data_IF_833338169833
#
_entry.id   IF_833338169833
#
_cell.length_a   1.000
_cell.length_b   1.000
_cell.length_c   1.000
_cell.angle_alpha   90.00
_cell.angle_beta   90.00
_cell.angle_gamma   90.00
#
_symmetry.space_group_name_H-M   'P 1'
#
loop_
_entity.id
_entity.type
_entity.pdbx_description
1 polymer ?
#
# COMPACT_ATOMS: atom_id res chain seq x y z
N UNK A 1 -15.85 10.19 -11.77
CA UNK A 1 -15.78 9.57 -10.74
C UNK A 1 -14.89 9.60 -9.48
N UNK A 2 -14.03 9.48 -9.84
CA UNK A 2 -12.56 9.51 -8.50
C UNK A 2 -11.96 11.03 -7.88
N UNK A 3 -12.23 11.91 -8.58
CA UNK A 3 -12.30 13.27 -7.91
C UNK A 3 -13.22 13.89 -7.45
N UNK A 4 -14.72 13.30 -7.28
CA UNK A 4 -15.68 13.38 -6.58
C UNK A 4 -15.71 12.87 -5.43
N UNK A 5 -15.31 11.32 -5.41
CA UNK A 5 -15.05 10.23 -4.52
C UNK A 5 -13.70 10.62 -3.43
N UNK A 6 -12.79 11.49 -4.00
CA UNK A 6 -11.81 12.27 -3.27
C UNK A 6 -12.64 13.38 -2.33
N UNK A 7 -12.91 14.01 -2.56
CA UNK A 7 -13.61 15.24 -2.71
C UNK A 7 -14.90 14.67 -1.57
N UNK A 8 -15.53 14.08 -1.54
CA UNK A 8 -16.55 13.49 -0.75
C UNK A 8 -15.85 12.76 0.53
N UNK A 9 -14.61 11.99 0.33
CA UNK A 9 -13.97 11.65 1.63
C UNK A 9 -13.39 12.53 2.20
N UNK A 10 -13.15 13.41 1.06
CA UNK A 10 -12.20 14.83 2.35
C UNK A 10 -13.71 15.09 3.28
N UNK A 11 -14.78 15.58 2.55
CA UNK A 11 -15.24 16.51 3.61
C UNK A 11 -16.22 15.38 4.37
N UNK A 12 -16.07 14.27 4.26
CA UNK A 12 -16.57 13.38 5.50
C UNK A 12 -15.51 13.48 6.65
N UNK A 13 -14.49 13.04 6.27
CA UNK A 13 -13.42 13.14 7.27
C UNK A 13 -13.70 14.39 7.93
N UNK A 14 -13.67 15.95 7.67
CA UNK A 14 -13.97 16.67 7.81
C UNK A 14 -14.45 17.39 8.85
N UNK A 15 -15.81 16.39 7.96
CA UNK A 15 -17.13 16.79 9.19
C UNK A 15 -17.04 15.47 10.41
N UNK A 16 -16.76 14.56 10.13
CA UNK A 16 -16.06 13.25 11.39
C UNK A 16 -15.28 13.96 12.38
N UNK A 17 -14.54 14.98 12.26
CA UNK A 17 -13.38 15.94 13.10
C UNK A 17 -14.36 17.09 13.57
N UNK A 18 -14.52 17.84 12.87
CA UNK A 18 -15.19 19.59 13.09
C UNK A 18 -16.69 18.69 14.18
N UNK A 19 -17.27 17.86 13.68
CA UNK A 19 -18.74 17.47 14.85
C UNK A 19 -18.39 17.05 16.02
N UNK A 20 -17.23 16.16 16.17
CA UNK A 20 -16.06 14.97 16.95
C UNK A 20 -17.18 14.03 17.08
N UNK A 21 -18.17 13.67 15.97
CA UNK A 21 -18.53 12.49 16.06
C UNK A 21 -17.38 11.18 16.40
N UNK A 22 -16.28 11.37 16.12
CA UNK A 22 -14.99 10.36 15.90
C UNK A 22 -15.20 9.94 17.27
N UNK A 23 -15.63 10.74 18.22
CA UNK A 23 -15.05 10.60 19.58
C UNK A 23 -16.31 9.61 19.80
N UNK A 24 -17.37 9.76 19.67
CA UNK A 24 -18.61 8.79 20.05
C UNK A 24 -18.10 7.59 19.45
N UNK A 25 -17.89 7.86 18.16
CA UNK A 25 -17.62 6.31 17.51
C UNK A 25 -16.56 5.63 18.35
N UNK A 26 -15.49 5.86 18.53
CA UNK A 26 -14.03 5.73 19.11
C UNK A 26 -14.54 4.30 20.15
N UNK A 27 -15.74 4.33 20.86
CA UNK A 27 -15.71 2.92 21.55
C UNK A 27 -16.48 1.75 21.01
N UNK A 28 -17.21 1.96 19.78
CA UNK A 28 -17.51 1.06 19.07
C UNK A 28 -16.38 0.74 18.33
N UNK A 29 -16.17 1.59 17.23
CA UNK A 29 -15.14 1.17 16.16
C UNK A 29 -13.35 1.33 16.15
N UNK A 30 -13.21 1.44 17.16
CA UNK A 30 -11.53 1.84 17.54
C UNK A 30 -10.76 0.57 17.41
N UNK A 31 -11.28 -0.39 17.71
CA UNK A 31 -10.58 -1.63 17.96
C UNK A 31 -9.41 -2.28 18.92
N UNK A 32 -8.64 -3.29 19.11
CA UNK A 32 -7.51 -2.82 19.58
C UNK A 32 -6.22 -2.65 19.02
N UNK A 33 -6.86 -2.50 18.36
CA UNK A 33 -5.32 -1.58 17.92
C UNK A 33 -5.34 -1.45 15.92
N UNK A 34 -4.74 -1.32 15.24
CA UNK A 34 -4.27 -0.90 13.87
C UNK A 34 -3.31 -1.17 12.94
N UNK A 35 -3.28 -1.55 11.63
CA UNK A 35 -2.18 -1.73 10.29
C UNK A 35 -2.34 -0.40 9.65
N UNK A 36 -1.30 -0.07 9.55
CA UNK A 36 -1.31 1.27 8.90
C UNK A 36 -0.30 1.11 7.77
N UNK A 37 -0.91 1.42 6.38
CA UNK A 37 -0.23 1.14 4.91
C UNK A 37 0.13 2.61 4.09
N UNK A 38 1.53 2.31 3.94
CA UNK A 38 2.46 3.18 3.34
C UNK A 38 2.88 2.75 2.12
N UNK A 39 3.65 3.84 0.99
CA UNK A 39 4.40 3.51 0.01
C UNK A 39 5.41 3.79 -0.17
N UNK A 40 5.24 5.40 -0.42
CA UNK A 40 6.49 6.43 -0.68
C UNK A 40 6.23 7.12 0.87
N UNK A 41 7.27 7.74 1.27
CA UNK A 41 7.77 8.39 2.40
C UNK A 41 8.36 9.21 1.72
N UNK A 42 8.55 10.80 1.14
CA UNK A 42 9.12 11.79 0.60
C UNK A 42 8.50 12.82 0.62
N UNK A 43 9.54 14.14 0.51
CA UNK A 43 9.46 15.28 0.22
C UNK A 43 8.36 15.73 -1.00
N UNK A 44 7.21 16.50 -0.53
CA UNK A 44 6.39 16.97 -1.70
C UNK A 44 7.15 17.44 -2.61
N UNK A 45 6.43 16.54 -4.08
CA UNK A 45 6.88 17.19 -5.28
C UNK A 45 6.26 18.72 -5.91
N UNK A 46 7.21 19.06 -6.78
CA UNK A 46 6.73 20.69 -7.24
C UNK A 46 5.99 20.57 -8.92
N UNK A 47 5.46 19.26 -9.39
CA UNK A 47 4.84 19.41 -10.22
C UNK A 47 3.35 19.31 -10.38
N UNK A 48 2.71 19.99 -11.45
CA UNK A 48 1.31 19.83 -11.82
C UNK A 48 0.00 18.79 -12.08
N UNK A 49 1.11 17.78 -12.28
CA UNK A 49 0.47 16.56 -12.51
C UNK A 49 1.37 15.60 -11.39
N UNK A 50 0.97 14.77 -10.92
CA UNK A 50 1.11 13.90 -9.42
C UNK A 50 -0.12 12.84 -9.49
N UNK A 51 -0.30 11.68 -10.42
CA UNK A 51 -1.31 10.83 -10.40
C UNK A 51 -1.67 10.20 -9.55
N UNK A 52 -0.48 9.78 -9.22
CA UNK A 52 0.00 8.86 -7.96
C UNK A 52 0.31 9.19 -6.74
N UNK A 53 0.21 10.18 -6.46
CA UNK A 53 0.16 11.27 -5.36
C UNK A 53 -0.56 10.56 -4.08
N UNK A 54 -1.42 9.95 -4.24
CA UNK A 54 -1.95 9.40 -3.04
C UNK A 54 -1.04 8.13 -2.39
N UNK A 55 0.02 7.94 -3.06
CA UNK A 55 0.76 7.03 -2.20
C UNK A 55 2.34 7.16 -1.75
N UNK A 56 2.60 9.02 -1.63
CA UNK A 56 3.23 9.86 -1.16
C UNK A 56 2.66 10.13 0.51
N UNK A 57 3.18 9.77 1.41
CA UNK A 57 2.95 10.74 2.47
C UNK A 57 4.56 11.27 2.57
N UNK A 58 3.95 12.55 3.18
CA UNK A 58 5.46 13.53 3.86
C UNK A 58 6.44 12.85 5.17
N UNK A 59 7.40 12.99 5.22
CA UNK A 59 7.89 12.70 6.42
C UNK A 59 7.77 13.47 7.58
N UNK A 60 7.15 14.91 7.08
CA UNK A 60 6.35 15.90 8.58
C UNK A 60 4.87 15.14 9.06
N UNK A 61 4.12 14.59 7.89
CA UNK A 61 2.78 14.41 8.40
C UNK A 61 2.96 12.50 8.85
N UNK A 62 4.01 11.77 8.97
CA UNK A 62 4.54 10.91 9.33
C UNK A 62 4.51 10.86 10.46
N UNK A 63 5.59 11.59 10.99
CA UNK A 63 6.26 12.67 12.79
C UNK A 63 4.84 12.64 13.02
N UNK A 64 3.96 13.47 12.72
CA UNK A 64 3.06 14.09 13.45
C UNK A 64 1.84 12.90 13.87
N UNK A 65 2.06 11.81 12.46
CA UNK A 65 1.00 10.40 12.89
C UNK A 65 2.00 9.96 14.21
N UNK A 66 2.64 9.52 14.08
CA UNK A 66 3.94 8.88 15.46
C UNK A 66 3.72 9.64 16.77
N UNK A 67 3.96 10.74 17.03
CA UNK A 67 3.38 11.81 17.85
C UNK A 67 2.23 11.84 18.50
N UNK A 68 0.94 11.61 17.30
CA UNK A 68 -0.44 11.62 17.49
C UNK A 68 -0.16 9.93 18.22
N UNK A 69 0.11 9.31 18.08
CA UNK A 69 0.10 8.30 18.61
C UNK A 69 0.58 7.71 19.85
N UNK A 70 1.23 8.64 20.35
CA UNK A 70 2.20 8.19 21.46
C UNK A 70 1.29 9.09 22.64
N UNK A 71 0.92 9.94 22.03
CA UNK A 71 0.14 11.46 23.10
C UNK A 71 -1.44 10.65 23.74
N UNK A 72 -1.71 9.56 22.38
CA UNK A 72 -2.59 8.86 22.65
C UNK A 72 -2.75 7.01 23.61
N UNK A 73 -1.38 7.33 23.85
CA UNK A 73 -1.41 6.09 24.61
C UNK A 73 -1.47 4.43 23.77
N UNK A 74 -1.04 4.47 22.64
CA UNK A 74 -0.55 3.70 21.39
C UNK A 74 0.24 3.15 20.94
N UNK A 75 0.63 1.99 21.91
CA UNK A 75 1.92 1.43 21.08
C UNK A 75 1.83 1.05 19.81
N UNK A 76 3.38 1.08 19.43
CA UNK A 76 3.91 1.20 18.26
C UNK A 76 4.47 -0.18 18.46
N UNK A 77 4.49 -1.56 17.36
CA UNK A 77 4.43 -2.65 18.05
C UNK A 77 5.21 -2.94 16.45
N UNK A 78 5.69 -4.37 16.79
CA UNK A 78 6.20 -5.32 15.72
C UNK A 78 4.81 -6.00 15.08
N UNK A 79 4.30 -6.38 13.74
CA UNK A 79 4.13 -7.10 13.32
C UNK A 79 3.59 -8.89 14.28
N UNK A 80 5.18 -9.51 14.54
CA UNK A 80 4.94 -10.21 15.50
C UNK A 80 4.46 -10.27 16.80
N UNK A 81 4.47 -9.15 17.20
CA UNK A 81 3.99 -8.72 18.62
C UNK A 81 2.17 -8.54 18.55
N UNK A 82 2.08 -8.49 17.38
CA UNK A 82 0.52 -7.81 17.19
C UNK A 82 0.19 -9.13 17.07
N UNK A 83 0.66 -10.20 16.07
CA UNK A 83 -0.02 -11.20 16.09
C UNK A 83 -0.25 -12.28 17.32
N UNK A 84 0.85 -12.03 17.95
CA UNK A 84 1.35 -12.49 19.59
C UNK A 84 0.06 -12.03 20.51
N UNK A 85 -0.72 -10.89 20.51
CA UNK A 85 -1.51 -10.29 21.22
C UNK A 85 -2.59 -10.85 20.76
N UNK A 86 -3.09 -10.78 19.14
CA UNK A 86 -4.34 -11.58 18.97
C UNK A 86 -4.11 -12.89 18.87
N UNK A 87 -3.53 -13.81 19.29
CA UNK A 87 -3.58 -15.75 19.34
C UNK A 87 -3.62 -15.12 20.89
N UNK A 88 -3.14 -14.35 21.68
CA UNK A 88 -3.30 -14.53 23.41
C UNK A 88 -4.39 -13.80 23.53
N UNK A 89 -5.22 -13.65 22.77
CA UNK A 89 -5.69 -12.10 23.60
C UNK A 89 -5.72 -11.13 24.56
N UNK A 90 -4.35 -10.89 24.20
CA UNK A 90 -3.93 -9.95 25.56
C UNK A 90 -3.72 -8.16 24.31
N UNK A 91 -5.16 -7.60 25.21
CA UNK A 91 -4.98 -5.84 24.26
C UNK A 91 -5.50 -5.04 25.46
N UNK A 92 -4.89 -5.36 26.44
CA UNK A 92 -4.42 -4.34 27.83
C UNK A 92 -4.33 -2.79 27.04
N UNK A 93 -3.61 -2.55 26.22
CA UNK A 93 -3.11 -1.75 25.56
C UNK A 93 -3.46 -1.64 24.07
N UNK A 94 -3.67 -0.78 23.64
CA UNK A 94 -4.31 -0.70 21.76
C UNK A 94 -2.66 -0.23 21.41
N UNK A 95 -2.51 -1.14 20.14
CA UNK A 95 -1.64 -1.11 19.13
C UNK A 95 -1.44 -0.29 18.14
N UNK A 96 -0.26 0.04 17.54
CA UNK A 96 -0.64 0.41 16.06
C UNK A 96 0.83 -0.26 15.42
N UNK A 97 0.69 -0.61 14.13
CA UNK A 97 1.90 -1.33 12.87
C UNK A 97 1.78 -0.27 11.81
N UNK A 98 2.93 -0.13 11.61
CA UNK A 98 3.42 0.29 10.66
C UNK A 98 3.62 -0.88 9.27
N UNK A 99 3.53 -0.32 8.28
CA UNK A 99 3.85 -1.66 6.91
C UNK A 99 4.01 -0.36 5.67
N UNK A 100 4.90 -0.60 4.70
CA UNK A 100 5.38 0.27 3.76
C UNK A 100 5.46 -0.93 2.66
N UNK A 101 4.78 -0.63 1.39
CA UNK A 101 4.96 -1.98 0.70
C UNK A 101 5.64 -1.09 -0.27
N UNK A 102 5.93 -2.18 -1.60
CA UNK A 102 6.70 -2.47 -2.49
C UNK A 102 8.51 -2.31 -2.54
N UNK A 103 8.64 -1.75 -1.33
CA UNK A 103 10.43 -1.59 -1.07
C UNK A 103 11.01 -0.57 -1.70
N UNK A 104 10.04 0.46 -1.60
CA UNK A 104 10.72 2.13 -2.31
C UNK A 104 11.79 2.34 -1.63
N UNK A 105 13.13 2.87 -2.19
CA UNK A 105 14.15 3.50 -1.46
C UNK A 105 14.24 4.46 -0.32
N UNK A 106 13.30 5.44 -0.56
CA UNK A 106 12.44 6.31 0.33
C UNK A 106 11.98 6.15 1.55
N UNK A 107 11.82 4.77 1.91
CA UNK A 107 11.68 4.19 3.46
C UNK A 107 12.96 4.34 3.88
N UNK A 108 13.56 3.54 2.91
CA UNK A 108 15.43 3.91 3.80
C UNK A 108 16.00 5.21 4.20
N UNK A 109 15.39 5.93 2.87
CA UNK A 109 15.80 7.35 3.06
C UNK A 109 15.31 8.50 3.82
N UNK A 110 14.43 8.50 4.36
CA UNK A 110 13.08 9.43 4.88
C UNK A 110 12.31 8.76 5.71
N UNK A 111 11.22 7.65 5.47
CA UNK A 111 10.89 7.27 6.51
C UNK A 111 11.76 6.36 7.60
N UNK A 112 12.90 5.88 7.56
CA UNK A 112 13.25 5.40 8.59
C UNK A 112 14.46 6.26 9.37
N UNK A 113 14.69 7.09 9.18
CA UNK A 113 15.18 8.60 10.30
C UNK A 113 14.05 8.41 10.95
N UNK A 114 12.46 9.08 10.77
CA UNK A 114 11.49 9.22 11.35
C UNK A 114 11.28 8.26 11.97
N UNK A 115 11.14 6.76 11.72
CA UNK A 115 10.77 5.67 12.65
C UNK A 115 11.71 5.90 13.86
N UNK A 116 13.08 6.18 13.63
CA UNK A 116 14.22 6.06 14.64
C UNK A 116 13.79 7.13 15.55
N UNK A 117 13.45 8.68 15.13
CA UNK A 117 13.33 9.58 16.44
C UNK A 117 11.69 9.04 17.56
N UNK A 118 11.08 8.12 16.92
CA UNK A 118 10.09 7.89 17.87
C UNK A 118 10.59 6.17 18.46
N UNK A 119 11.80 5.58 18.42
CA UNK A 119 11.57 4.01 18.43
C UNK A 119 10.68 3.25 17.97
N UNK A 120 10.15 3.85 16.77
CA UNK A 120 8.80 3.00 16.07
C UNK A 120 9.46 1.86 15.16
N UNK A 121 9.04 0.43 15.68
CA UNK A 121 9.27 -0.33 14.45
C UNK A 121 8.10 -0.73 13.57
N UNK A 122 8.96 -1.14 12.29
CA UNK A 122 7.83 -0.98 10.84
C UNK A 122 8.38 -2.34 10.25
N UNK A 123 7.38 -2.59 9.41
CA UNK A 123 7.69 -3.69 8.19
C UNK A 123 7.53 -2.91 7.13
N UNK A 124 9.26 -3.62 6.30
CA UNK A 124 8.81 -3.23 4.22
C UNK A 124 8.24 -4.42 4.20
N UNK A 125 7.28 -4.77 2.87
CA UNK A 125 6.68 -5.82 2.12
C UNK A 125 7.74 -5.34 1.07
N UNK A 126 8.31 -6.68 0.36
CA UNK A 126 9.55 -6.30 -0.65
C UNK A 126 8.48 -7.22 -1.62
N UNK A 127 8.22 -6.68 -2.89
CA UNK A 127 8.90 -7.06 -4.23
C UNK A 127 10.01 -8.10 -4.55
N UNK A 128 10.32 -8.93 -4.77
CA UNK A 128 11.37 -9.81 -5.16
C UNK A 128 12.32 -8.88 -6.57
N UNK A 129 11.72 -9.54 -7.48
CA UNK A 129 12.32 -8.70 -9.18
C UNK A 129 12.11 -7.21 -8.67
N UNK A 130 11.37 -6.20 -7.90
CA UNK A 130 12.07 -4.93 -7.78
C UNK A 130 13.14 -4.97 -6.97
N UNK A 131 13.20 -5.43 -5.85
CA UNK A 131 14.81 -5.69 -5.35
C UNK A 131 16.25 -6.34 -6.06
N UNK A 132 15.46 -7.09 -7.07
CA UNK A 132 16.22 -7.28 -8.50
C UNK A 132 16.48 -6.40 -9.64
N UNK A 133 15.78 -5.51 -9.37
CA UNK A 133 16.37 -4.37 -10.56
C UNK A 133 15.12 -5.19 -12.02
N UNK A 134 14.72 -5.80 -11.50
CA UNK A 134 13.79 -6.37 -12.88
C UNK A 134 12.63 -6.17 -12.56
N UNK A 135 11.64 -5.27 -11.68
CA UNK A 135 10.43 -5.01 -11.34
C UNK A 135 10.15 -4.10 -12.98
N UNK A 136 8.39 -4.15 -12.87
CA UNK A 136 7.81 -3.35 -13.67
C UNK A 136 6.63 -2.43 -13.45
N UNK A 137 7.42 -1.28 -12.72
CA UNK A 137 6.17 -0.40 -11.92
C UNK A 137 5.38 0.08 -12.85
N UNK A 138 4.36 0.00 -13.69
CA UNK A 138 3.76 -0.21 -15.02
C UNK A 138 3.00 1.50 -14.46
N UNK A 139 2.63 1.89 -13.44
CA UNK A 139 1.87 2.54 -13.03
C UNK A 139 2.62 3.82 -12.92
N UNK A 140 4.13 4.05 -12.20
CA UNK A 140 5.08 4.95 -12.64
C UNK A 140 5.54 5.45 -14.54
N UNK A 141 5.81 4.27 -14.80
CA UNK A 141 5.94 4.35 -16.82
C UNK A 141 4.85 5.12 -17.07
N UNK A 142 3.10 4.30 -16.69
CA UNK A 142 2.19 5.47 -17.18
C UNK A 142 2.36 6.89 -16.87
N UNK A 143 2.48 7.19 -15.49
CA UNK A 143 2.88 8.56 -15.01
C UNK A 143 4.01 9.53 -16.24
N UNK A 144 5.25 8.66 -16.64
CA UNK A 144 5.81 8.83 -17.28
C UNK A 144 6.01 9.66 -18.93
N UNK A 145 5.06 8.34 -19.24
CA UNK A 145 4.19 8.56 -20.53
C UNK A 145 3.14 9.73 -20.79
N UNK A 146 2.03 9.93 -19.92
CA UNK A 146 1.47 10.76 -19.51
C UNK A 146 2.24 12.01 -19.58
N UNK A 147 2.67 11.95 -18.61
CA UNK A 147 3.76 13.73 -18.07
C UNK A 147 4.26 14.39 -19.64
N UNK A 148 5.13 13.34 -20.34
CA UNK A 148 5.77 13.57 -21.60
C UNK A 148 4.79 14.09 -22.43
N UNK A 149 3.75 13.17 -22.82
CA UNK A 149 3.43 13.27 -23.83
C UNK A 149 1.98 14.90 -23.71
N UNK A 150 2.04 15.15 -25.28
CA UNK A 150 0.89 16.18 -25.16
C UNK A 150 -0.55 15.40 -25.85
N UNK A 151 -0.24 14.35 -26.54
CA UNK A 151 -1.35 13.46 -27.39
C UNK A 151 -0.94 12.21 -27.19
N UNK A 152 -1.85 11.23 -26.73
CA UNK A 152 -1.61 10.16 -26.91
C UNK A 152 -2.74 9.05 -27.46
N UNK A 153 -1.74 7.99 -28.89
CA UNK A 153 -2.65 7.20 -29.58
C UNK A 153 -2.36 5.81 -28.57
N UNK A 154 -3.84 5.26 -28.87
CA UNK A 154 -3.95 4.18 -28.28
C UNK A 154 -4.95 3.37 -29.01
N UNK A 155 -4.84 1.70 -28.90
CA UNK A 155 -6.32 0.72 -29.13
C UNK A 155 -6.99 0.70 -27.70
N UNK A 156 -8.16 0.73 -27.68
CA UNK A 156 -8.88 0.23 -26.38
C UNK A 156 -10.07 -0.24 -27.01
N UNK A 157 -10.48 -1.79 -26.61
CA UNK A 157 -11.35 -2.58 -27.75
C UNK A 157 -11.19 -3.02 -28.71
N UNK A 158 -10.34 -2.41 -29.48
CA UNK A 158 -10.08 -2.23 -30.75
C UNK A 158 -10.17 -1.21 -31.78
N UNK A 159 -10.87 0.17 -30.57
CA UNK A 159 -10.93 1.39 -31.13
C UNK A 159 -9.50 2.18 -31.13
N UNK A 160 -9.40 3.29 -32.40
CA UNK A 160 -8.19 3.65 -32.09
C UNK A 160 -8.33 4.93 -31.40
N UNK A 161 -7.91 5.27 -30.09
CA UNK A 161 -7.76 6.79 -29.32
C UNK A 161 -7.24 7.58 -29.15
N UNK A 162 -7.60 9.16 -29.96
CA UNK A 162 -6.63 10.27 -29.16
C UNK A 162 -7.11 10.68 -28.13
N UNK A 163 -6.04 10.59 -26.91
CA UNK A 163 -6.56 11.50 -25.76
C UNK A 163 -5.26 12.29 -25.61
N UNK A 164 -6.39 13.12 -25.16
CA UNK A 164 -5.28 14.62 -25.02
C UNK A 164 -4.67 14.67 -23.57
N UNK A 165 -3.57 15.23 -23.68
CA UNK A 165 -2.69 15.70 -22.34
C UNK A 165 -2.11 16.67 -22.36
N UNK A 166 -2.35 17.51 -23.23
CA UNK A 166 -1.81 18.96 -23.33
C UNK A 166 -2.26 19.97 -22.04
N UNK A 167 -2.80 19.62 -21.50
CA UNK A 167 -2.91 20.53 -19.77
C UNK A 167 -2.85 19.46 -18.27
N UNK A 168 -2.18 19.90 -17.17
CA UNK A 168 -2.45 19.01 -16.28
C UNK A 168 -3.87 18.77 -15.95
N UNK A 169 -5.04 19.01 -16.19
CA UNK A 169 -6.80 18.44 -16.02
C UNK A 169 -6.72 17.33 -17.19
N UNK A 170 -6.16 17.75 -18.11
CA UNK A 170 -6.48 16.29 -19.52
C UNK A 170 -5.13 15.62 -19.47
N UNK A 171 -4.19 15.74 -18.68
CA UNK A 171 -3.35 14.38 -18.38
C UNK A 171 -3.67 13.67 -17.32
N UNK A 172 -4.27 14.22 -15.94
CA UNK A 172 -4.93 13.65 -14.80
C UNK A 172 -6.56 12.94 -15.67
N UNK A 173 -6.79 13.18 -16.71
CA UNK A 173 -8.14 12.54 -17.23
C UNK A 173 -7.77 11.73 -18.29
N UNK A 174 -6.88 11.41 -18.84
CA UNK A 174 -5.83 10.99 -19.91
C UNK A 174 -5.31 9.61 -18.96
N UNK A 175 -4.57 10.12 -17.92
CA UNK A 175 -3.99 8.93 -17.18
C UNK A 175 -4.97 8.16 -16.45
N UNK A 176 -6.19 8.94 -15.36
CA UNK A 176 -6.94 7.67 -15.23
C UNK A 176 -7.15 6.83 -16.37
N UNK A 177 -8.34 7.10 -17.60
CA UNK A 177 -8.80 6.30 -18.59
C UNK A 177 -7.49 5.20 -18.89
N UNK A 178 -6.63 5.24 -19.07
CA UNK A 178 -5.69 4.35 -19.39
C UNK A 178 -5.15 3.56 -18.14
N UNK A 179 -5.20 4.22 -17.18
CA UNK A 179 -4.75 3.36 -15.76
C UNK A 179 -6.04 2.47 -15.38
N UNK A 180 -7.18 2.78 -15.73
CA UNK A 180 -8.16 1.72 -15.65
C UNK A 180 -8.55 1.32 -16.53
N UNK A 181 -8.25 1.56 -17.92
CA UNK A 181 -7.73 0.29 -18.94
C UNK A 181 -6.90 -0.87 -18.89
N UNK A 182 -5.78 -0.37 -18.08
CA UNK A 182 -4.48 -1.62 -18.17
C UNK A 182 -5.46 -2.30 -16.95
N UNK A 183 -5.63 -1.84 -16.02
CA UNK A 183 -6.09 -2.78 -14.81
C UNK A 183 -7.31 -3.21 -14.94
N UNK A 184 -8.48 -3.16 -16.10
CA UNK A 184 -9.19 -3.93 -16.96
C UNK A 184 -8.62 -5.58 -17.44
N UNK A 185 -7.27 -5.01 -18.11
CA UNK A 185 -6.77 -6.55 -19.01
C UNK A 185 -6.97 -7.74 -17.93
N UNK A 186 -6.67 -8.92 -18.63
CA UNK A 186 -6.98 -10.08 -18.54
C UNK A 186 -5.72 -10.80 -17.41
N UNK A 187 -4.38 -10.40 -17.96
CA UNK A 187 -3.45 -10.51 -16.95
C UNK A 187 -2.31 -9.57 -16.86
N UNK A 188 -1.41 -10.09 -16.31
CA UNK A 188 0.05 -8.93 -16.02
C UNK A 188 0.99 -8.81 -17.47
N UNK A 189 0.87 -10.13 -18.43
CA UNK A 189 1.36 -10.20 -19.71
C UNK A 189 0.59 -9.50 -20.16
N UNK A 190 -0.52 -8.96 -20.14
CA UNK A 190 -1.21 -8.01 -21.25
C UNK A 190 -1.26 -6.62 -20.81
N UNK A 191 -0.83 -6.13 -19.59
CA UNK A 191 -0.84 -5.01 -19.24
C UNK A 191 0.98 -4.59 -19.35
N UNK A 192 1.91 -5.72 -19.16
CA UNK A 192 3.10 -5.45 -19.93
C UNK A 192 3.02 -4.95 -20.94
N UNK A 193 2.66 -5.69 -21.96
CA UNK A 193 2.61 -6.05 -23.58
C UNK A 193 1.96 -3.94 -23.83
N UNK A 194 1.14 -3.54 -23.23
CA UNK A 194 0.33 -2.07 -23.83
C UNK A 194 1.19 -1.18 -23.07
N UNK A 195 1.83 -1.31 -21.95
CA UNK A 195 2.85 -0.61 -20.98
C UNK A 195 4.03 -0.24 -22.02
N UNK A 196 4.86 -1.52 -22.46
CA UNK A 196 5.51 -1.43 -22.82
C UNK A 196 5.23 -0.86 -24.21
N UNK A 197 4.38 -0.72 -25.13
CA UNK A 197 3.99 -0.64 -26.19
C UNK A 197 4.09 1.10 -26.10
N UNK A 198 3.33 1.58 -25.46
CA UNK A 198 3.07 2.90 -24.84
C UNK A 198 4.76 3.46 -24.64
N UNK A 199 5.22 3.28 -23.96
CA UNK A 199 6.48 3.67 -23.15
C UNK A 199 7.78 3.56 -24.77
N UNK A 200 7.36 2.24 -25.39
CA UNK A 200 8.44 2.71 -26.81
C UNK A 200 8.42 3.95 -27.65
N UNK A 201 6.82 4.28 -27.72
CA UNK A 201 6.14 5.42 -28.59
C UNK A 201 7.05 6.70 -27.88
N UNK A 202 6.79 6.54 -26.51
CA UNK A 202 6.77 8.02 -26.04
C UNK A 202 8.35 7.80 -25.88
N UNK A 203 9.46 7.18 -26.06
CA UNK A 203 10.55 7.09 -25.56
C UNK A 203 10.89 7.22 -23.85
N UNK A 204 10.24 6.49 -23.19
CA UNK A 204 10.24 5.81 -22.05
C UNK A 204 11.02 4.80 -21.66
N UNK A 205 12.06 4.93 -21.27
CA UNK A 205 12.73 3.57 -20.19
C UNK A 205 12.15 3.36 -19.32
N UNK A 206 11.37 2.55 -19.48
CA UNK A 206 10.21 1.79 -18.32
C UNK A 206 11.61 1.01 -17.52
N UNK A 207 12.95 0.75 -17.98
CA UNK A 207 13.43 -0.77 -17.32
C UNK A 207 14.42 0.08 -16.14
N UNK A 208 14.59 1.46 -16.63
CA UNK A 208 15.25 2.21 -15.66
C UNK A 208 14.07 2.24 -14.14
N UNK A 209 13.04 2.55 -14.23
CA UNK A 209 12.25 2.85 -13.27
C UNK A 209 12.44 2.03 -12.07
N UNK A 210 12.24 0.82 -12.00
CA UNK A 210 12.74 -0.33 -10.65
C UNK A 210 13.98 0.28 -9.64
N UNK A 211 15.29 0.16 -10.38
CA UNK A 211 16.52 0.73 -9.84
C UNK A 211 16.29 2.25 -9.66
N UNK A 212 15.82 2.85 -9.82
CA UNK A 212 15.94 4.17 -9.76
C UNK A 212 14.95 4.30 -7.94
N UNK A 213 13.73 3.84 -7.79
CA UNK A 213 12.88 3.79 -7.19
C UNK A 213 12.83 2.62 -5.69
N UNK A 214 13.42 1.90 -6.20
CA UNK A 214 13.55 0.77 -5.26
C UNK A 214 14.62 0.14 -4.76
N UNK A 215 14.61 -0.51 -3.33
CA UNK A 215 15.91 -0.61 -2.76
C UNK A 215 16.50 -1.93 -3.69
N UNK A 216 17.83 -2.01 -3.92
CA UNK A 216 18.46 -3.22 -4.36
C UNK A 216 18.37 -4.37 -3.32
N UNK A 217 18.88 -5.58 -3.86
CA UNK A 217 19.19 -6.49 -2.45
C UNK A 217 20.64 -5.97 -1.69
N UNK A 218 21.45 -5.59 -1.74
CA UNK A 218 22.52 -4.60 -1.33
C UNK A 218 21.70 -3.61 -0.20
N UNK A 219 21.45 -2.96 -0.64
CA UNK A 219 20.44 -1.94 0.11
C UNK A 219 19.67 -2.25 1.08
N UNK A 220 19.11 -3.69 0.86
CA UNK A 220 17.53 -4.57 1.54
C UNK A 220 18.79 -5.14 2.83
N UNK A 221 19.75 -5.56 2.53
CA UNK A 221 20.70 -6.18 3.68
C UNK A 221 20.90 -5.29 4.70
N UNK A 222 21.52 -4.17 4.41
CA UNK A 222 22.08 -3.04 5.25
C UNK A 222 20.80 -2.49 6.05
N UNK A 223 19.67 -2.97 5.82
CA UNK A 223 18.68 -1.82 5.40
C UNK A 223 18.01 -2.79 7.33
N UNK A 224 17.44 -4.53 6.47
CA UNK A 224 17.09 -5.56 7.58
C UNK A 224 18.23 -5.44 8.22
N UNK A 225 18.83 -5.01 8.52
CA UNK A 225 20.23 -4.94 9.97
C UNK A 225 19.53 -4.11 10.74
N UNK A 226 18.87 -3.02 10.34
CA UNK A 226 18.42 -2.16 11.29
C UNK A 226 17.13 -2.87 12.46
N UNK A 227 17.47 -2.54 13.92
CA UNK A 227 16.34 -3.03 14.80
C UNK A 227 15.41 -3.03 15.19
N UNK A 228 14.74 -1.87 14.24
CA UNK A 228 13.48 -1.44 13.91
C UNK A 228 12.72 -1.77 12.81
N UNK A 229 13.50 -2.58 12.31
CA UNK A 229 12.78 -2.97 10.68
C UNK A 229 12.66 -4.77 10.50
N UNK A 230 11.27 -4.92 10.25
CA UNK A 230 11.06 -6.26 9.61
C UNK A 230 10.55 -6.38 8.09
N UNK A 231 11.33 -7.33 7.86
CA UNK A 231 11.13 -7.49 5.98
C UNK A 231 9.77 -8.38 5.79
N UNK A 232 8.89 -8.49 5.47
CA UNK A 232 7.51 -9.17 4.37
C UNK A 232 8.27 -9.65 3.35
N UNK A 233 6.97 -10.49 2.61
CA UNK A 233 6.95 -10.11 1.46
C UNK A 233 5.82 -9.68 0.68
N UNK A 234 6.15 -9.53 -0.58
CA UNK A 234 5.37 -8.59 -1.57
C UNK A 234 5.39 -9.63 -2.88
N UNK A 235 5.05 -10.54 -3.16
CA UNK A 235 5.10 -11.53 -4.19
C UNK A 235 6.67 -10.91 -5.16
N UNK A 236 6.56 -12.16 -6.23
CA UNK A 236 7.65 -12.12 -6.68
C UNK A 236 7.43 -10.47 -8.15
N UNK A 237 6.62 -10.82 -8.48
CA UNK A 237 6.29 -10.07 -9.80
C UNK A 237 5.39 -8.48 -9.09
N UNK A 238 4.98 -8.53 -8.37
CA UNK A 238 3.88 -7.45 -7.94
C UNK A 238 2.47 -7.75 -8.80
N UNK A 239 2.06 -8.40 -9.21
CA UNK A 239 1.02 -8.86 -9.81
C UNK A 239 -0.27 -9.04 -9.32
N UNK A 240 -1.66 -9.09 -9.88
CA UNK A 240 -2.91 -8.95 -9.30
C UNK A 240 -2.85 -10.48 -9.14
N UNK A 241 -2.49 -11.17 -7.84
CA UNK A 241 -3.11 -12.55 -7.75
C UNK A 241 -4.68 -13.10 -7.94
N UNK A 242 -5.37 -12.19 -7.85
CA UNK A 242 -6.89 -13.03 -7.69
C UNK A 242 -6.78 -13.26 -9.65
N UNK A 243 -6.13 -12.41 -10.63
CA UNK A 243 -5.90 -12.84 -12.05
C UNK A 243 -5.47 -13.84 -12.09
N UNK A 244 -4.23 -14.74 -11.65
CA UNK A 244 -3.42 -15.43 -11.54
C UNK A 244 -4.46 -17.12 -11.67
N UNK A 245 -4.22 -18.38 -12.42
CA UNK A 245 -4.15 -19.16 -11.81
C UNK A 245 -3.69 -19.77 -10.66
N UNK A 246 -4.55 -20.35 -9.71
CA UNK A 246 -4.21 -21.12 -8.24
C UNK A 246 -2.57 -21.36 -8.00
N UNK A 247 -1.79 -22.09 -9.25
CA UNK A 247 -0.22 -22.42 -9.40
C UNK A 247 0.65 -20.82 -9.09
N UNK A 248 -0.16 -20.24 -10.38
CA UNK A 248 0.94 -18.89 -10.45
C UNK A 248 0.99 -18.35 -8.88
N UNK A 249 -0.68 -18.06 -8.47
CA UNK A 249 -0.44 -17.34 -7.60
C UNK A 249 0.54 -17.99 -6.44
N UNK A 250 0.19 -19.82 -6.16
CA UNK A 250 1.04 -19.88 -4.92
C UNK A 250 2.58 -20.09 -5.25
N UNK A 251 3.24 -20.34 -6.52
CA UNK A 251 4.38 -19.59 -7.00
C UNK A 251 4.79 -18.23 -6.35
N UNK A 252 4.14 -17.68 -6.98
CA UNK A 252 4.29 -15.46 -6.10
C UNK A 252 4.09 -15.98 -5.25
N UNK A 253 3.52 -16.59 -4.46
CA UNK A 253 3.26 -16.43 -2.71
C UNK A 253 4.47 -17.08 -1.95
N UNK A 254 4.72 -18.56 -2.46
CA UNK A 254 5.88 -19.10 -2.08
C UNK A 254 6.80 -18.55 -2.48
N UNK A 255 7.44 -18.58 -3.78
CA UNK A 255 9.07 -18.67 -3.96
C UNK A 255 9.14 -17.28 -3.84
N UNK A 256 8.44 -16.27 -3.66
CA UNK A 256 8.66 -14.87 -2.86
C UNK A 256 9.19 -14.39 -1.43
N UNK A 257 8.72 -15.39 -0.52
CA UNK A 257 9.38 -15.90 0.61
C UNK A 257 10.67 -16.36 0.49
N UNK A 258 10.67 -17.29 -0.16
CA UNK A 258 11.96 -17.97 -0.25
C UNK A 258 13.16 -17.63 -0.72
N UNK A 259 12.88 -16.84 -2.27
CA UNK A 259 14.18 -15.67 -2.33
C UNK A 259 14.29 -14.66 -1.23
N UNK A 260 13.23 -13.73 -0.66
CA UNK A 260 14.13 -12.64 0.43
C UNK A 260 15.11 -13.58 1.60
N UNK A 261 14.17 -14.67 1.89
CA UNK A 261 14.65 -15.37 3.06
C UNK A 261 16.44 -15.92 3.08
N UNK A 262 16.53 -16.52 1.84
CA UNK A 262 17.92 -16.60 0.99
C UNK A 262 18.57 -15.61 0.90
N UNK A 263 18.08 -14.37 0.53
CA UNK A 263 19.09 -13.42 0.28
C UNK A 263 19.10 -12.27 1.69
N UNK A 264 18.26 -12.18 2.45
CA UNK A 264 18.65 -11.84 3.96
C UNK A 264 18.96 -12.71 5.30
N UNK A 265 19.10 -13.96 5.21
CA UNK A 265 19.49 -15.07 6.22
C UNK A 265 18.45 -14.89 7.45
N UNK A 266 17.15 -14.76 6.99
CA UNK A 266 16.15 -14.29 8.51
C UNK A 266 14.96 -14.07 7.82
N UNK A 267 13.73 -15.33 8.47
CA UNK A 267 12.64 -15.62 8.40
C UNK A 267 11.56 -14.66 7.67
N UNK A 268 10.52 -14.87 7.03
CA UNK A 268 9.74 -13.73 6.58
C UNK A 268 8.28 -14.51 6.96
N UNK A 269 7.75 -13.88 8.03
CA UNK A 269 6.61 -14.26 8.49
C UNK A 269 5.65 -13.53 7.95
N UNK A 270 5.82 -12.97 7.35
CA UNK A 270 4.16 -12.13 7.03
C UNK A 270 4.28 -11.16 5.07
N UNK A 271 2.88 -11.43 5.33
CA UNK A 271 2.50 -10.53 3.49
C UNK A 271 1.80 -9.49 3.36
N UNK A 272 1.97 -8.97 2.54
CA UNK A 272 1.15 -7.79 2.05
C UNK A 272 0.54 -8.62 0.43
N UNK A 273 -1.02 -8.53 -0.11
CA UNK A 273 -1.44 -8.49 -1.56
C UNK A 273 -0.92 -7.67 -2.06
N UNK A 274 -0.33 -7.34 -3.26
CA UNK A 274 0.09 -6.76 -4.21
C UNK A 274 -1.87 -5.81 -4.62
N UNK A 275 -1.89 -4.50 -4.92
CA UNK A 275 -3.02 -4.07 -4.77
C UNK A 275 -4.24 -3.78 -3.31
N UNK A 276 -3.99 -5.63 -3.00
CA UNK A 276 -4.76 -5.86 -2.07
C UNK A 276 -6.05 -5.34 -1.89
N UNK A 277 -6.70 -4.82 -2.62
CA UNK A 277 -8.24 -4.18 -2.31
C UNK A 277 -9.17 -5.73 -2.84
N UNK A 278 -10.32 -5.56 -2.69
CA UNK A 278 -11.54 -7.18 -2.58
C UNK A 278 -11.22 -7.58 -4.32
N UNK A 279 -10.95 -7.27 -5.62
CA UNK A 279 -10.90 -7.57 -6.56
C UNK A 279 -9.53 -8.44 -6.79
N UNK A 280 -8.61 -7.83 -5.85
CA UNK A 280 -6.99 -8.72 -6.04
C UNK A 280 -6.48 -9.75 -5.08
N UNK A 281 -7.38 -9.69 -3.61
CA UNK A 281 -7.48 -10.41 -2.37
C UNK A 281 -8.37 -11.12 -2.06
N UNK A 282 -8.69 -12.28 -2.13
CA UNK A 282 -10.10 -12.94 -1.27
C UNK A 282 -9.81 -14.42 -0.84
N UNK A 283 -10.83 -15.09 -0.61
CA UNK A 283 -10.33 -15.83 0.30
C UNK A 283 -9.25 -17.13 -0.56
N UNK A 284 -9.09 -17.37 -1.80
CA UNK A 284 -8.22 -17.76 -2.44
C UNK A 284 -6.74 -18.08 -1.43
N UNK A 285 -6.79 -16.51 -2.04
CA UNK A 285 -5.15 -16.09 -1.27
C UNK A 285 -4.86 -16.35 0.07
N UNK A 286 -6.31 -16.03 0.36
CA UNK A 286 -5.74 -15.82 2.28
C UNK A 286 -5.55 -17.61 2.18
N UNK A 287 -6.34 -18.29 2.04
CA UNK A 287 -5.75 -19.93 2.41
C UNK A 287 -4.48 -19.69 2.01
N UNK A 288 -3.73 -19.71 0.64
CA UNK A 288 -2.71 -19.75 0.24
C UNK A 288 -1.63 -19.19 1.05
N UNK A 289 -1.78 -17.98 1.29
CA UNK A 289 -0.79 -17.46 2.04
C UNK A 289 -0.64 -18.11 3.35
N UNK A 290 -2.27 -18.69 4.27
CA UNK A 290 -1.69 -19.50 5.14
C UNK A 290 -0.80 -20.96 5.04
N UNK A 291 -1.00 -21.60 4.04
CA UNK A 291 -0.28 -23.14 3.33
C UNK A 291 0.96 -22.62 3.13
N UNK A 292 1.25 -21.39 2.66
CA UNK A 292 3.00 -20.94 2.92
C UNK A 292 3.43 -20.50 3.77
N UNK A 293 2.76 -20.99 4.75
CA UNK A 293 3.31 -20.50 6.21
C UNK A 293 3.64 -19.13 6.89
N UNK A 294 3.14 -18.08 6.09
CA UNK A 294 2.49 -16.82 6.67
C UNK A 294 1.79 -16.78 7.74
N UNK A 295 3.17 -15.97 9.28
CA UNK A 295 1.77 -15.62 10.33
C UNK A 295 0.57 -14.55 10.35
N UNK A 296 1.25 -13.62 8.91
CA UNK A 296 -0.34 -12.67 9.02
C UNK A 296 0.24 -11.94 7.30
N UNK A 297 -1.18 -12.36 6.94
CA UNK A 297 -0.96 -11.27 5.50
C UNK A 297 -2.10 -10.26 5.65
N UNK A 298 -2.12 -8.82 5.03
CA UNK A 298 -2.21 -7.96 5.00
C UNK A 298 -2.89 -7.34 3.69
N UNK A 299 -4.18 -6.81 3.20
CA UNK A 299 -5.10 -6.15 2.39
C UNK A 299 -4.77 -5.00 2.63
N UNK A 300 -5.16 -4.06 1.59
CA UNK A 300 -5.71 -2.59 1.55
C UNK A 300 -7.06 -2.28 1.78
N UNK A 301 -7.92 -3.25 2.57
CA UNK A 301 -9.23 -2.75 2.75
C UNK A 301 -9.44 -2.22 3.74
N UNK A 302 -9.64 -0.91 3.85
CA UNK A 302 -10.40 -0.33 4.95
C UNK A 302 -10.53 -0.83 6.24
N UNK A 303 -10.13 -0.65 7.62
CA UNK A 303 -10.23 -1.31 8.48
C UNK A 303 -9.13 -1.12 9.77
N UNK A 304 -9.67 -1.04 11.05
CA UNK A 304 -9.69 -0.88 12.06
C UNK A 304 -8.84 -3.03 12.82
N UNK A 305 -7.86 -3.25 13.64
CA UNK A 305 -8.22 -4.91 13.86
C UNK A 305 -8.56 -4.83 15.19
N UNK A 306 -9.81 -5.82 15.23
CA UNK A 306 -10.65 -5.92 16.41
C UNK A 306 -9.96 -7.84 16.98
N UNK A 307 -10.62 -7.93 18.28
CA UNK A 307 -10.09 -9.20 18.87
C UNK A 307 -10.50 -10.33 17.58
N UNK A 308 -11.61 -10.00 17.09
CA UNK A 308 -12.28 -11.26 16.15
C UNK A 308 -10.75 -11.37 15.12
N UNK A 309 -10.12 -10.20 14.73
CA UNK A 309 -8.94 -10.69 13.56
C UNK A 309 -7.84 -11.64 13.68
N UNK A 310 -7.95 -12.14 15.07
CA UNK A 310 -7.42 -13.32 15.33
C UNK A 310 -8.21 -14.72 14.22
N UNK A 311 -9.48 -14.76 14.04
CA UNK A 311 -9.38 -15.83 13.03
C UNK A 311 -9.21 -15.87 12.02
N UNK A 312 -8.63 -14.45 11.43
CA UNK A 312 -8.40 -14.19 9.71
C UNK A 312 -7.00 -13.57 9.95
N UNK A 313 -6.20 -14.23 9.86
CA UNK A 313 -5.04 -13.52 9.90
C UNK A 313 -4.22 -13.33 9.04
N UNK A 314 -4.80 -14.33 7.87
CA UNK A 314 -3.97 -13.92 6.65
C UNK A 314 -5.05 -12.97 5.55
N UNK A 315 -6.07 -12.37 6.17
CA UNK A 315 -6.94 -11.55 5.59
C UNK A 315 -7.16 -9.85 6.03
N UNK A 316 -6.29 -9.76 6.91
CA UNK A 316 -6.21 -8.17 7.90
C UNK A 316 -6.42 -6.95 7.26
N UNK A 317 -7.41 -6.22 7.85
CA UNK A 317 -7.67 -5.10 7.15
C UNK A 317 -6.40 -3.71 7.48
N UNK A 318 -5.97 -2.57 6.75
CA UNK A 318 -5.23 -1.59 7.17
C UNK A 318 -6.04 -0.32 6.90
N UNK A 319 -5.59 0.21 7.62
CA UNK A 319 -5.60 2.00 7.82
C UNK A 319 -4.29 2.68 6.45
N UNK A 320 -5.35 3.39 5.74
CA UNK A 320 -3.98 4.00 4.35
C UNK A 320 -3.93 5.26 5.03
N UNK A 321 -2.53 5.70 5.02
CA UNK A 321 -2.10 6.67 5.35
C UNK A 321 -1.63 7.17 3.46
N UNK A 322 -2.20 8.33 3.33
CA UNK A 322 -1.83 8.52 1.45
C UNK A 322 -2.04 10.29 1.64
N UNK A 323 -1.48 10.31 0.01
CA UNK A 323 -0.98 11.46 0.09
C UNK A 323 -2.25 12.81 -0.12
N UNK A 324 -3.54 12.02 0.25
CA UNK A 324 -4.76 12.90 -0.13
C UNK A 324 -5.00 13.86 0.64
N UNK A 325 -4.68 12.91 2.21
CA UNK A 325 -5.50 13.47 2.93
C UNK A 325 -4.07 13.62 4.63
N UNK A 326 -3.28 14.56 4.11
CA UNK A 326 -1.74 15.21 5.42
C UNK A 326 -2.17 16.24 6.29
N UNK A 327 -3.32 15.84 6.86
CA UNK A 327 -3.43 16.91 7.26
C UNK A 327 -3.42 16.67 8.87
N UNK A 328 -3.11 16.82 10.14
CA UNK A 328 -3.24 16.50 11.55
C UNK A 328 -4.48 16.41 12.01
N UNK A 329 -5.72 16.96 11.25
CA UNK A 329 -7.02 16.67 11.72
C UNK A 329 -7.58 15.60 11.60
N UNK A 330 -7.09 14.82 10.38
CA UNK A 330 -7.36 13.82 9.98
C UNK A 330 -6.78 12.59 10.66
N UNK A 331 -5.63 12.70 11.71
CA UNK A 331 -5.29 11.85 12.88
C UNK A 331 -6.52 11.30 13.64
N UNK A 332 -7.04 11.73 14.51
CA UNK A 332 -8.28 11.79 15.65
C UNK A 332 -9.25 10.50 14.59
N UNK A 333 -9.73 11.45 13.51
CA UNK A 333 -10.73 10.75 12.75
C UNK A 333 -10.15 9.01 12.32
N UNK A 334 -8.99 8.84 11.95
CA UNK A 334 -8.55 7.65 11.36
C UNK A 334 -8.30 6.97 12.65
N UNK A 335 -7.25 7.33 13.79
CA UNK A 335 -7.39 6.72 15.04
C UNK A 335 -8.75 5.81 16.04
N UNK A 336 -9.50 6.74 15.94
CA UNK A 336 -10.93 6.25 16.36
C UNK A 336 -11.76 4.52 15.86
N UNK A 337 -11.37 4.78 14.50
CA UNK A 337 -11.92 3.74 13.46
C UNK A 337 -13.38 4.83 12.73
N UNK A 338 -13.67 5.34 13.41
CA UNK A 338 -15.10 6.34 12.58
C UNK A 338 -14.92 6.39 11.04
N UNK A 339 -13.43 6.79 10.35
CA UNK A 339 -13.12 6.71 8.87
C UNK A 339 -13.53 5.40 8.21
N UNK A 340 -13.21 4.25 8.81
CA UNK A 340 -13.28 2.97 8.16
C UNK A 340 -14.58 2.60 8.53
N UNK A 341 -15.13 2.69 9.72
CA UNK A 341 -16.57 2.25 10.29
C UNK A 341 -17.33 3.00 8.60
N UNK A 342 -17.38 4.05 8.26
CA UNK A 342 -18.06 5.05 7.36
C UNK A 342 -17.90 4.54 5.93
N UNK A 343 -16.81 4.09 5.28
CA UNK A 343 -16.06 3.43 4.41
C UNK A 343 -16.69 1.66 4.44
N UNK A 344 -17.02 1.31 5.56
CA UNK A 344 -17.65 -0.34 5.90
C UNK A 344 -19.10 -0.41 5.71
N UNK A 345 -19.56 0.55 6.02
CA UNK A 345 -21.17 0.88 6.38
C UNK A 345 -21.23 0.72 7.44
N UNK A 346 -20.90 0.97 8.22
CA UNK A 346 -20.66 0.54 10.02
C UNK A 346 -20.33 -0.68 10.37
N UNK A 347 -19.62 -1.60 9.63
CA UNK A 347 -19.22 -3.08 9.92
C UNK A 347 -17.86 -2.83 10.29
N UNK A 348 -17.86 -3.39 11.36
CA UNK A 348 -16.52 -3.69 12.36
C UNK A 348 -15.26 -4.80 11.32
N UNK A 349 -15.87 -5.30 11.03
CA UNK A 349 -14.77 -6.85 10.30
C UNK A 349 -15.19 -6.86 8.87
N UNK A 350 -14.09 -6.96 8.04
CA UNK A 350 -15.25 -7.20 6.45
C UNK A 350 -13.69 -8.02 5.76
N UNK A 351 -13.24 -8.99 6.43
CA UNK A 351 -12.74 -10.26 6.20
C UNK A 351 -13.17 -11.08 5.68
N UNK A 352 -14.25 -11.06 4.46
CA UNK A 352 -15.07 -11.92 3.73
C UNK A 352 -15.15 -11.31 2.19
#
# INVERSE_FOLDING_TARGET
MRRFRKTFIRAGLEALYLSGAHVWLRPMFSGVGAIYTLHHVRPPRGADFQPNCHLEVTPDFLREMLAHLRDNDIEIITLDEMHHRLVERNFARRFACFTFDDGYRDNRDFALPVMREFGAPFTIYVTSDFASGRGRLWWVALERVVAKAEMIEVQIGGLALRLDASSPAAKCVTFQRLHDWLRSLPGEHDVQREISALCARHEIDETSICPELCMSWDELRALAAEPLVSIGAHSISHCNLAKQTEETARVEIADSRARIEAELQRPVLHMAYPYGDRAAAGQREFVLAAACGFKTAVTTRPGMIFAESAEHLTALSRVSLNGHYQDARVLPVLTSGAATAMWNGFRRIDAA
#
